data_IF_023759027371
#
_entry.id   IF_023759027371
#
_cell.length_a   1.000
_cell.length_b   1.000
_cell.length_c   1.000
_cell.angle_alpha   90.00
_cell.angle_beta   90.00
_cell.angle_gamma   90.00
#
_symmetry.space_group_name_H-M   'P 1'
#
loop_
_entity.id
_entity.type
_entity.pdbx_description
1 polymer ?
#
# COMPACT_ATOMS: atom_id res chain seq x y z
N UNK A 1 -2.04 -2.39 -24.82
CA UNK A 1 -2.11 -3.07 -23.60
C UNK A 1 -2.44 -1.93 -22.69
N UNK A 2 -3.17 -1.50 -21.73
CA UNK A 2 -3.40 -0.80 -21.27
C UNK A 2 -3.40 -1.13 -19.56
N UNK A 3 -2.61 0.23 -18.77
CA UNK A 3 -2.53 0.36 -17.57
C UNK A 3 -3.43 1.29 -17.26
N UNK A 4 -3.89 0.78 -15.61
CA UNK A 4 -5.00 1.27 -14.80
C UNK A 4 -4.48 1.46 -13.87
N UNK A 5 -4.05 3.44 -13.40
CA UNK A 5 -4.13 3.24 -11.95
C UNK A 5 -5.76 4.12 -11.62
N UNK A 6 -5.71 3.00 -10.35
CA UNK A 6 -6.88 3.01 -9.32
C UNK A 6 -5.79 4.18 -8.45
N UNK A 7 -6.77 4.40 -6.81
CA UNK A 7 -5.59 4.79 -6.02
C UNK A 7 -4.62 4.14 -5.85
N UNK A 8 -3.47 4.02 -6.17
CA UNK A 8 -2.14 3.32 -6.04
C UNK A 8 -2.23 1.71 -6.77
N UNK A 9 -3.51 1.20 -6.71
CA UNK A 9 -3.35 -0.43 -7.77
C UNK A 9 -3.49 -0.03 -9.13
N UNK A 10 -2.03 -1.19 -9.32
CA UNK A 10 -2.17 -0.87 -11.61
C UNK A 10 -2.49 -2.32 -11.57
N UNK A 11 -3.33 -1.95 -12.78
CA UNK A 11 -3.42 -3.31 -13.71
C UNK A 11 -3.37 -2.90 -15.04
N UNK A 12 -3.27 -4.24 -15.50
CA UNK A 12 -2.95 -4.51 -17.24
C UNK A 12 -3.78 -5.34 -17.96
N UNK A 13 -4.48 -5.14 -18.98
CA UNK A 13 -5.37 -6.13 -19.75
C UNK A 13 -4.79 -5.67 -21.54
N UNK A 14 -5.50 -6.51 -22.27
CA UNK A 14 -5.33 -6.62 -23.95
C UNK A 14 -6.82 -7.39 -24.41
N UNK A 15 -7.24 -5.69 -24.95
CA UNK A 15 -8.52 -5.72 -25.55
C UNK A 15 -7.98 -6.40 -27.32
N UNK A 16 -9.36 -7.34 -27.84
CA UNK A 16 -9.09 -7.86 -28.72
C UNK A 16 -10.15 -6.85 -30.33
N UNK A 17 -9.87 -5.96 -29.33
CA UNK A 17 -10.14 -4.58 -30.55
C UNK A 17 -9.46 -3.74 -30.66
N UNK A 18 -9.11 -2.73 -31.66
CA UNK A 18 -8.51 -1.44 -31.76
C UNK A 18 -9.43 -0.26 -31.30
N UNK A 19 -8.78 0.75 -30.39
CA UNK A 19 -9.20 1.83 -30.33
C UNK A 19 -8.53 2.95 -30.68
N UNK A 20 -9.17 3.95 -31.04
CA UNK A 20 -8.78 5.35 -31.55
C UNK A 20 -8.56 6.69 -30.08
N UNK A 21 -9.48 5.91 -29.35
CA UNK A 21 -9.02 7.39 -28.02
C UNK A 21 -9.48 6.79 -26.80
N UNK A 22 -8.37 6.57 -25.79
CA UNK A 22 -8.81 6.22 -24.38
C UNK A 22 -9.48 6.73 -23.28
N UNK A 23 -10.33 7.99 -23.56
CA UNK A 23 -10.77 8.66 -23.10
C UNK A 23 -12.62 8.39 -23.08
N UNK A 24 -12.84 7.73 -24.14
CA UNK A 24 -13.83 7.05 -24.40
C UNK A 24 -14.05 5.60 -23.68
N UNK A 25 -12.76 4.59 -23.20
CA UNK A 25 -13.07 3.64 -22.64
C UNK A 25 -12.21 3.67 -21.34
N UNK A 26 -11.98 5.25 -21.09
CA UNK A 26 -11.61 5.45 -19.73
C UNK A 26 -12.89 5.89 -18.74
N UNK A 27 -14.26 6.87 -19.76
CA UNK A 27 -15.46 7.50 -19.37
C UNK A 27 -16.29 5.85 -19.41
N UNK A 28 -16.17 4.93 -20.02
CA UNK A 28 -16.91 3.68 -19.96
C UNK A 28 -17.04 2.84 -19.06
N UNK A 29 -15.24 2.91 -18.67
CA UNK A 29 -15.17 1.53 -16.96
C UNK A 29 -15.65 2.15 -15.72
N UNK A 30 -15.57 3.87 -15.69
CA UNK A 30 -15.94 4.86 -14.53
C UNK A 30 -17.44 4.60 -14.50
N UNK A 31 -18.32 4.54 -15.85
CA UNK A 31 -19.93 4.31 -16.20
C UNK A 31 -19.85 3.11 -15.17
N UNK A 32 -19.27 2.16 -15.80
CA UNK A 32 -19.93 0.77 -15.16
C UNK A 32 -19.29 0.25 -13.97
N UNK A 33 -18.20 0.50 -13.21
CA UNK A 33 -17.69 0.38 -12.13
C UNK A 33 -18.24 0.90 -10.56
N UNK A 34 -18.62 -0.04 -9.62
CA UNK A 34 -18.93 0.78 -8.71
C UNK A 34 -18.43 2.06 -7.79
N UNK A 35 -19.17 2.49 -7.15
CA UNK A 35 -18.97 4.08 -6.59
C UNK A 35 -17.57 3.78 -6.06
N UNK A 36 -17.17 2.27 -5.32
CA UNK A 36 -15.75 2.92 -4.43
C UNK A 36 -14.73 2.55 -5.37
N UNK A 37 -14.53 1.80 -6.61
CA UNK A 37 -13.70 1.31 -7.47
C UNK A 37 -13.95 2.51 -9.02
N UNK A 38 -12.84 3.33 -8.56
CA UNK A 38 -12.71 4.46 -9.73
C UNK A 38 -11.20 4.48 -10.47
N UNK A 39 -11.52 4.57 -12.06
CA UNK A 39 -10.16 4.47 -12.95
C UNK A 39 -9.53 5.32 -12.91
N UNK A 40 -8.71 6.13 -12.69
CA UNK A 40 -8.00 7.68 -12.39
C UNK A 40 -6.94 7.83 -13.59
N UNK A 41 -6.48 6.63 -14.64
CA UNK A 41 -5.52 6.93 -15.27
C UNK A 41 -5.65 5.97 -16.39
N UNK A 42 -5.50 6.15 -17.76
CA UNK A 42 -5.48 4.92 -18.54
C UNK A 42 -4.35 4.98 -19.69
N UNK A 43 -3.40 4.20 -19.84
CA UNK A 43 -2.15 4.46 -20.70
C UNK A 43 -1.88 3.29 -21.68
N UNK A 44 -1.57 3.04 -22.75
CA UNK A 44 -1.16 2.41 -23.14
C UNK A 44 0.17 1.58 -22.73
N UNK A 45 0.68 0.41 -23.14
CA UNK A 45 1.52 0.10 -22.48
C UNK A 45 2.42 -1.34 -23.61
N UNK A 46 3.81 -0.93 -23.68
CA UNK A 46 4.64 -1.99 -24.51
C UNK A 46 4.36 -3.47 -24.10
N UNK A 47 4.28 -4.69 -24.67
CA UNK A 47 3.65 -5.73 -25.03
C UNK A 47 4.22 -6.72 -23.66
N UNK A 48 5.65 -6.30 -23.21
CA UNK A 48 6.44 -7.18 -22.56
C UNK A 48 5.71 -6.69 -20.97
N UNK A 49 5.07 -5.13 -20.69
CA UNK A 49 5.06 -4.93 -19.16
C UNK A 49 3.86 -6.07 -18.72
N UNK A 50 3.77 -6.03 -17.60
CA UNK A 50 3.33 -6.42 -16.68
C UNK A 50 2.97 -6.07 -15.26
N UNK A 51 1.72 -5.89 -15.11
CA UNK A 51 1.79 -4.88 -13.32
C UNK A 51 2.30 -5.36 -12.60
N UNK A 52 2.32 -6.88 -12.26
CA UNK A 52 2.96 -7.54 -11.13
C UNK A 52 4.54 -7.90 -11.22
N UNK A 53 4.71 -7.72 -12.42
CA UNK A 53 6.34 -8.86 -12.47
C UNK A 53 6.94 -7.60 -12.47
N UNK A 54 6.68 -6.99 -13.62
CA UNK A 54 7.50 -5.64 -14.51
C UNK A 54 7.58 -4.30 -12.90
N UNK A 55 7.22 -4.81 -11.37
CA UNK A 55 6.83 -3.41 -10.73
C UNK A 55 8.53 -3.82 -9.84
N UNK A 56 8.97 -2.59 -9.35
CA UNK A 56 10.81 -2.31 -8.83
C UNK A 56 9.89 -2.08 -7.50
N UNK A 57 9.03 -1.50 -6.86
CA UNK A 57 8.70 -1.25 -4.95
C UNK A 57 7.54 -0.72 -5.12
N UNK A 58 6.95 -1.36 -4.13
CA UNK A 58 5.32 -0.70 -3.38
C UNK A 58 5.79 0.08 -2.44
N UNK A 59 4.59 1.01 -2.12
CA UNK A 59 4.51 1.94 -0.67
C UNK A 59 3.69 1.47 -0.38
N UNK A 60 3.20 1.33 0.91
CA UNK A 60 2.25 1.32 1.70
C UNK A 60 2.04 2.27 2.64
N UNK A 61 1.03 2.72 3.00
CA UNK A 61 1.08 3.56 4.35
C UNK A 61 -0.34 2.77 4.96
N UNK A 62 0.26 2.61 6.46
CA UNK A 62 -0.99 2.29 7.30
C UNK A 62 -0.87 3.35 8.57
N UNK A 63 -2.17 3.83 8.39
CA UNK A 63 -2.45 4.90 9.25
C UNK A 63 -3.39 4.91 10.82
N UNK A 64 -2.61 4.98 11.79
CA UNK A 64 -3.29 5.02 13.01
C UNK A 64 -3.52 6.32 13.55
N UNK A 65 -4.99 6.22 14.39
CA UNK A 65 -5.08 7.59 14.82
C UNK A 65 -5.51 7.39 16.34
N UNK A 66 -4.24 8.17 16.81
CA UNK A 66 -3.61 7.86 18.25
C UNK A 66 -4.18 9.71 18.93
N UNK A 67 -5.58 9.17 19.53
CA UNK A 67 -6.04 9.74 20.55
C UNK A 67 -7.34 8.96 21.47
N UNK A 68 -7.54 9.59 22.32
CA UNK A 68 -8.37 9.26 23.61
C UNK A 68 -9.81 9.36 22.43
N UNK A 69 -10.43 9.71 21.46
CA UNK A 69 -11.47 9.68 20.92
C UNK A 69 -11.38 9.78 19.35
N UNK A 70 -11.80 8.94 18.81
CA UNK A 70 -11.65 9.04 17.05
C UNK A 70 -12.22 9.83 16.61
N UNK A 71 -11.71 10.10 15.30
CA UNK A 71 -12.55 11.25 14.35
C UNK A 71 -13.53 10.27 13.71
N UNK A 72 -14.64 10.25 13.71
CA UNK A 72 -15.31 9.52 12.86
C UNK A 72 -15.25 9.94 11.24
N UNK A 73 -14.42 10.72 10.70
CA UNK A 73 -14.05 10.23 9.65
C UNK A 73 -12.84 9.75 9.05
N UNK A 74 -12.18 9.09 10.23
CA UNK A 74 -10.95 8.63 9.60
C UNK A 74 -11.33 7.12 10.33
N UNK A 75 -12.60 6.62 10.75
CA UNK A 75 -13.25 5.39 11.45
C UNK A 75 -12.60 4.27 10.15
N UNK A 76 -12.88 4.79 9.44
CA UNK A 76 -12.79 3.03 8.27
C UNK A 76 -11.36 3.50 7.71
N UNK A 77 -10.41 4.17 7.81
CA UNK A 77 -9.23 4.68 7.21
C UNK A 77 -7.96 4.68 8.27
N UNK A 78 -7.86 4.67 9.20
CA UNK A 78 -7.21 4.27 10.54
C UNK A 78 -7.80 3.84 11.54
N UNK A 79 -6.71 2.98 12.10
CA UNK A 79 -6.60 1.46 13.11
C UNK A 79 -6.96 2.77 14.31
N UNK A 80 -7.65 2.70 15.17
CA UNK A 80 -7.75 3.65 16.72
C UNK A 80 -6.80 2.87 17.74
N UNK A 81 -5.97 3.91 18.22
CA UNK A 81 -5.09 3.02 19.49
C UNK A 81 -5.27 4.52 20.72
N UNK A 82 -6.22 3.94 21.48
CA UNK A 82 -6.54 4.57 22.50
C UNK A 82 -5.18 4.68 23.74
N UNK A 83 -3.97 3.93 23.38
CA UNK A 83 -2.72 4.21 24.28
C UNK A 83 -1.91 5.19 23.29
N UNK A 84 -1.92 6.18 23.99
CA UNK A 84 -0.59 6.86 23.32
C UNK A 84 1.07 5.83 23.34
N UNK A 85 0.97 6.39 21.89
CA UNK A 85 2.28 5.43 21.78
C UNK A 85 3.65 6.00 21.44
N UNK A 86 4.53 5.57 21.96
CA UNK A 86 6.01 6.28 21.75
C UNK A 86 6.18 5.95 20.19
N UNK A 87 6.40 6.98 19.25
CA UNK A 87 6.96 7.32 18.25
C UNK A 87 8.57 7.24 18.13
N UNK A 88 8.83 7.36 19.39
CA UNK A 88 10.56 7.02 19.04
C UNK A 88 11.09 5.43 19.40
N UNK A 89 10.23 5.01 19.98
CA UNK A 89 10.79 3.53 20.08
C UNK A 89 10.15 2.89 18.69
N UNK A 90 8.88 3.27 18.59
CA UNK A 90 8.33 2.54 17.10
C UNK A 90 9.54 3.07 15.82
N UNK A 91 9.85 4.60 15.65
CA UNK A 91 11.07 4.70 14.68
C UNK A 91 12.36 3.47 14.99
N UNK A 92 13.09 3.31 16.25
CA UNK A 92 13.81 2.65 16.35
C UNK A 92 13.69 1.16 15.72
N UNK A 93 12.49 0.62 16.24
CA UNK A 93 12.16 -0.79 15.64
C UNK A 93 12.03 -0.80 14.34
N UNK A 94 11.11 0.07 13.59
CA UNK A 94 11.42 0.43 12.40
C UNK A 94 12.03 0.02 11.37
N UNK A 95 13.28 0.79 11.75
CA UNK A 95 14.97 1.00 11.34
C UNK A 95 15.46 -0.69 11.25
N UNK A 96 15.27 -1.21 12.21
CA UNK A 96 15.75 -2.86 11.90
C UNK A 96 14.98 -3.65 10.99
N UNK A 97 14.05 -3.27 10.28
CA UNK A 97 13.30 -3.65 9.26
C UNK A 97 13.92 -3.24 7.58
N UNK A 98 14.84 -2.34 7.86
CA UNK A 98 15.04 -1.63 6.82
C UNK A 98 16.26 -2.65 6.23
N UNK A 99 16.36 -2.84 5.21
CA UNK A 99 17.63 -3.54 4.23
C UNK A 99 16.58 -5.23 3.70
N UNK A 100 17.24 -5.98 3.71
CA UNK A 100 17.15 -7.39 3.15
C UNK A 100 17.56 -8.40 4.21
N UNK A 101 16.15 -9.16 4.22
CA UNK A 101 15.68 -9.77 5.49
C UNK A 101 14.86 -11.15 4.73
N UNK A 102 14.95 -12.23 5.34
CA UNK A 102 13.80 -13.66 5.34
C UNK A 102 12.75 -12.87 6.00
N UNK A 103 11.54 -12.65 5.78
CA UNK A 103 9.84 -12.30 6.85
C UNK A 103 9.85 -13.40 6.84
N UNK A 104 9.45 -14.76 6.93
CA UNK A 104 9.07 -15.75 7.27
C UNK A 104 8.13 -15.58 8.50
N UNK A 105 9.10 -14.80 9.38
CA UNK A 105 8.57 -14.82 10.60
C UNK A 105 6.85 -13.82 10.33
N UNK A 106 7.32 -12.94 10.06
CA UNK A 106 5.76 -11.75 9.32
C UNK A 106 5.02 -12.37 8.66
N UNK A 107 4.99 -13.60 8.00
CA UNK A 107 4.18 -13.96 6.97
C UNK A 107 3.01 -14.78 7.37
N UNK A 108 1.90 -14.94 7.51
CA UNK A 108 0.68 -15.81 7.42
C UNK A 108 0.83 -16.92 6.09
N UNK A 109 0.19 -18.42 6.62
CA UNK A 109 0.25 -19.47 6.11
C UNK A 109 -0.79 -18.78 4.55
N UNK A 110 -0.29 -19.16 3.42
CA UNK A 110 -1.10 -19.03 2.14
C UNK A 110 -1.46 -19.91 1.47
N UNK A 111 -2.70 -20.40 1.12
CA UNK A 111 -3.18 -21.54 1.49
C UNK A 111 -2.93 -21.81 -0.84
N UNK A 112 -2.75 -20.62 -1.24
CA UNK A 112 -3.67 -21.04 -2.92
C UNK A 112 -2.04 -20.84 -3.70
N UNK A 113 -1.18 -19.75 -3.30
CA UNK A 113 -0.02 -19.56 -3.85
C UNK A 113 1.12 -20.43 -3.86
N UNK A 114 1.90 -20.44 -4.97
CA UNK A 114 2.88 -21.94 -4.77
C UNK A 114 4.01 -20.74 -3.47
N UNK A 115 5.00 -21.28 -2.74
CA UNK A 115 5.70 -20.81 -2.38
C UNK A 115 6.37 -19.56 -2.54
N UNK A 116 6.14 -18.44 -2.24
CA UNK A 116 7.15 -16.79 -2.24
C UNK A 116 8.16 -16.87 -1.69
N UNK A 117 8.95 -16.41 -2.22
CA UNK A 117 10.31 -16.29 -1.93
C UNK A 117 10.26 -15.60 -0.41
N UNK A 118 10.88 -15.99 0.69
CA UNK A 118 10.17 -15.24 1.62
C UNK A 118 11.44 -14.09 2.10
N UNK A 119 11.88 -13.96 0.96
CA UNK A 119 13.05 -12.93 1.13
C UNK A 119 12.70 -11.62 0.77
N UNK A 120 12.70 -10.66 1.44
CA UNK A 120 12.01 -9.24 0.42
C UNK A 120 13.21 -8.35 1.47
N UNK A 121 13.32 -6.85 0.70
CA UNK A 121 14.22 -5.77 0.96
C UNK A 121 13.35 -4.63 1.26
N UNK A 122 13.33 -4.35 2.47
CA UNK A 122 12.09 -2.91 2.66
C UNK A 122 13.85 -1.58 2.53
N UNK A 123 13.22 -1.06 1.64
CA UNK A 123 14.15 0.53 1.22
C UNK A 123 13.69 1.68 2.35
N UNK A 124 12.97 1.29 2.44
CA UNK A 124 12.51 2.48 3.71
C UNK A 124 11.46 2.31 4.60
N UNK A 125 11.19 2.66 6.23
CA UNK A 125 10.23 2.08 6.97
C UNK A 125 10.31 3.58 7.78
N UNK A 126 8.98 4.45 7.61
CA UNK A 126 9.06 6.06 8.15
C UNK A 126 7.85 5.91 9.14
N UNK A 127 7.79 6.79 9.90
CA UNK A 127 6.71 6.94 11.36
C UNK A 127 6.83 8.36 10.97
N UNK A 128 5.26 9.13 10.41
CA UNK A 128 5.28 10.55 10.34
C UNK A 128 3.97 11.01 11.61
N UNK A 129 4.41 11.90 12.12
CA UNK A 129 3.43 12.40 13.07
C UNK A 129 2.66 13.56 12.13
N UNK A 130 1.57 13.36 12.20
CA UNK A 130 0.11 14.52 11.36
C UNK A 130 -1.07 15.19 12.67
N UNK A 131 -0.56 14.98 13.61
CA UNK A 131 -1.21 15.18 14.97
C UNK A 131 -1.60 13.76 15.50
N UNK A 132 -2.75 14.01 15.65
CA UNK A 132 -3.51 12.41 16.18
C UNK A 132 -3.07 11.50 15.09
N UNK A 133 -2.83 11.76 13.69
CA UNK A 133 -2.74 10.94 12.89
C UNK A 133 -1.02 10.55 12.55
N UNK A 134 -0.85 9.30 13.19
CA UNK A 134 0.50 8.66 12.99
C UNK A 134 0.09 7.82 11.18
N UNK A 135 0.83 8.17 10.29
CA UNK A 135 1.38 7.20 9.06
C UNK A 135 2.73 6.76 9.18
N UNK A 136 2.50 5.17 9.36
CA UNK A 136 3.62 4.35 9.20
C UNK A 136 3.81 4.06 7.68
N UNK A 137 4.73 4.53 7.14
CA UNK A 137 5.22 4.73 5.56
C UNK A 137 6.59 3.47 5.07
N UNK A 138 6.10 2.45 4.27
CA UNK A 138 7.08 1.22 3.84
C UNK A 138 7.25 1.23 2.28
N UNK A 139 8.38 1.29 2.56
CA UNK A 139 8.62 1.00 0.69
C UNK A 139 9.45 -0.13 1.16
N UNK A 140 8.80 -1.37 -0.02
CA UNK A 140 9.77 -2.63 -0.13
C UNK A 140 9.94 -3.12 -1.53
N UNK A 141 10.83 -3.78 -2.24
CA UNK A 141 10.49 -4.30 -3.44
C UNK A 141 9.52 -5.76 -3.89
N UNK A 142 8.61 -5.67 -2.53
CA UNK A 142 7.61 -6.54 -2.35
C UNK A 142 7.38 -6.85 -1.47
N UNK A 143 5.89 -7.24 -1.08
CA UNK A 143 5.46 -8.03 0.31
C UNK A 143 4.59 -8.69 0.34
N UNK A 144 5.14 -10.12 1.33
CA UNK A 144 4.28 -11.07 1.21
C UNK A 144 3.10 -10.90 1.89
N UNK A 145 2.02 -12.25 1.80
CA UNK A 145 1.10 -12.44 2.34
C UNK A 145 0.73 -11.67 4.06
N UNK A 146 0.23 -10.12 4.12
CA UNK A 146 0.03 -9.56 5.54
C UNK A 146 1.18 -9.49 6.07
N UNK A 147 2.42 -9.24 5.20
CA UNK A 147 3.69 -8.77 5.96
C UNK A 147 3.14 -7.42 6.86
N UNK A 148 3.01 -6.39 5.82
CA UNK A 148 3.22 -4.83 6.09
C UNK A 148 2.27 -5.24 7.88
N UNK A 149 1.25 -5.46 8.08
CA UNK A 149 0.04 -5.61 8.96
C UNK A 149 0.69 -6.44 10.23
N UNK A 150 1.49 -7.55 10.28
CA UNK A 150 2.57 -7.75 11.17
C UNK A 150 3.48 -7.12 11.64
N UNK A 151 4.04 -6.80 10.82
CA UNK A 151 5.32 -5.47 11.06
C UNK A 151 4.51 -4.45 11.82
N UNK A 152 3.82 -3.58 11.46
CA UNK A 152 2.37 -2.77 12.23
C UNK A 152 2.29 -3.37 13.69
N UNK A 153 1.90 -4.36 13.44
CA UNK A 153 1.13 -5.15 14.94
C UNK A 153 2.38 -5.20 15.98
N UNK A 154 3.45 -5.67 15.44
CA UNK A 154 5.03 -5.51 16.33
C UNK A 154 4.99 -3.81 17.12
N UNK A 155 5.21 -3.21 15.96
CA UNK A 155 5.23 -2.00 16.32
C UNK A 155 4.33 -1.25 17.03
N UNK A 156 2.93 -1.20 17.06
CA UNK A 156 1.68 -1.41 17.93
C UNK A 156 2.62 -1.54 19.11
N UNK A 157 2.65 -2.72 19.67
CA UNK A 157 3.16 -3.30 20.59
C UNK A 157 4.59 -2.34 21.52
N UNK A 158 5.61 -2.21 20.61
CA UNK A 158 6.86 -1.46 20.73
C UNK A 158 6.25 -0.32 21.71
N UNK A 159 5.56 0.42 20.64
CA UNK A 159 5.04 1.84 20.57
C UNK A 159 4.15 1.91 21.88
N UNK A 160 3.53 1.27 22.62
CA UNK A 160 3.00 0.87 23.56
C UNK A 160 3.56 0.63 25.03
N UNK A 161 4.98 0.74 24.60
CA UNK A 161 6.69 0.33 25.66
C UNK A 161 6.09 -1.16 26.48
N UNK A 162 5.43 -2.26 25.72
CA UNK A 162 5.18 -3.42 26.27
C UNK A 162 5.93 -4.27 25.92
N UNK A 163 6.71 -4.19 24.85
CA UNK A 163 7.91 -5.53 24.16
C UNK A 163 9.31 -3.80 23.72
N UNK A 164 10.46 -4.19 24.15
CA UNK A 164 11.58 -3.68 24.14
C UNK A 164 11.76 -3.91 21.82
N UNK A 165 12.88 -2.52 21.66
CA UNK A 165 12.65 -2.76 20.14
C UNK A 165 13.65 -3.45 19.52
N UNK A 166 14.79 -4.15 19.98
CA UNK A 166 15.35 -5.67 19.89
C UNK A 166 15.01 -6.66 19.59
N UNK A 167 13.72 -7.08 20.11
CA UNK A 167 12.77 -7.95 19.77
C UNK A 167 12.48 -8.40 18.13
N UNK A 168 12.52 -6.98 17.50
CA UNK A 168 12.50 -7.02 15.97
C UNK A 168 13.34 -8.01 15.40
N UNK A 169 14.81 -7.86 15.47
CA UNK A 169 15.83 -8.80 14.61
C UNK A 169 15.70 -10.02 15.47
N UNK A 170 15.08 -9.98 16.79
CA UNK A 170 14.75 -12.05 16.99
C UNK A 170 14.09 -12.14 16.15
N UNK A 171 12.76 -11.75 16.32
CA UNK A 171 11.35 -12.10 15.76
C UNK A 171 12.15 -12.47 14.11
N UNK A 172 12.52 -11.44 13.33
CA UNK A 172 13.18 -11.86 11.97
C UNK A 172 14.46 -13.54 12.17
N UNK A 173 15.12 -13.25 12.88
CA UNK A 173 15.92 -14.06 12.78
C UNK A 173 15.42 -15.49 13.09
N UNK A 174 14.64 -15.61 13.59
CA UNK A 174 13.75 -16.83 14.15
C UNK A 174 12.87 -17.76 12.90
N UNK A 175 12.65 -17.23 12.01
CA UNK A 175 12.17 -16.87 10.88
C UNK A 175 10.96 -17.99 10.60
N UNK A 176 10.30 -17.70 12.25
CA UNK A 176 9.33 -18.63 12.66
C UNK A 176 7.76 -17.96 12.97
N UNK A 177 6.66 -17.71 12.18
CA UNK A 177 5.71 -17.10 12.19
C UNK A 177 5.00 -17.20 14.03
N UNK A 178 4.90 -18.06 14.32
CA UNK A 178 4.96 -18.76 15.57
C UNK A 178 5.01 -17.18 16.79
N UNK A 179 6.73 -17.15 16.72
CA UNK A 179 7.09 -16.17 17.31
C UNK A 179 6.64 -14.89 18.18
N UNK A 180 6.18 -14.46 16.32
CA UNK A 180 5.74 -13.37 16.50
C UNK A 180 3.83 -13.60 17.01
N UNK A 181 3.84 -14.54 16.56
CA UNK A 181 2.02 -14.67 17.75
C UNK A 181 2.19 -15.02 18.62
N UNK A 182 3.28 -14.75 19.71
CA UNK A 182 2.99 -14.68 21.24
C UNK A 182 2.68 -13.25 21.53
N UNK A 183 3.21 -12.30 20.63
CA UNK A 183 2.93 -11.03 20.76
C UNK A 183 2.09 -10.59 20.46
N UNK A 184 1.52 -10.61 19.16
CA UNK A 184 0.61 -9.51 18.08
C UNK A 184 0.37 -10.35 17.07
N UNK A 185 -1.37 -9.83 16.92
CA UNK A 185 -1.63 -10.61 16.09
C UNK A 185 -1.97 -9.22 14.72
N UNK A 186 -1.90 -9.76 13.32
CA UNK A 186 -2.05 -8.74 12.50
C UNK A 186 -3.13 -7.82 12.68
N UNK A 187 -2.00 -6.18 12.69
CA UNK A 187 -3.24 -5.24 12.90
C UNK A 187 -3.94 -5.24 11.37
N UNK A 188 -5.39 -4.58 11.95
CA UNK A 188 -6.54 -4.52 11.27
C UNK A 188 -6.05 -4.01 9.80
N UNK A 189 -7.24 -4.34 8.70
CA UNK A 189 -6.58 -3.83 7.43
C UNK A 189 -6.74 -2.90 6.95
N UNK A 190 -8.18 -2.54 7.57
CA UNK A 190 -8.60 -1.17 7.15
C UNK A 190 -7.89 0.17 7.48
N UNK A 191 -6.58 0.13 8.09
CA UNK A 191 -5.91 1.23 8.31
C UNK A 191 -4.61 1.21 7.09
N UNK A 192 -4.55 -0.21 5.90
CA UNK A 192 -3.70 -0.01 5.23
C UNK A 192 -4.05 0.48 4.11
N UNK A 193 -3.34 1.01 2.98
CA UNK A 193 -3.73 0.95 2.27
C UNK A 193 -2.12 0.99 0.81
N UNK A 194 -2.07 0.91 -0.13
CA UNK A 194 -1.37 0.68 -1.57
C UNK A 194 -1.16 2.38 -1.81
N UNK A 195 0.24 2.57 -1.58
CA UNK A 195 0.44 4.27 -1.95
C UNK A 195 1.06 4.50 -3.22
N UNK A 196 1.77 3.43 -3.64
CA UNK A 196 2.75 3.67 -4.73
C UNK A 196 2.98 1.70 -5.82
N UNK A 197 3.04 1.49 -7.07
CA UNK A 197 3.78 0.65 -7.35
C UNK A 197 4.10 1.25 -8.30
N UNK A 198 6.17 1.20 -8.07
CA UNK A 198 7.06 1.81 -9.16
C UNK A 198 7.34 0.70 -10.24
N UNK A 199 7.60 1.34 -11.12
CA UNK A 199 8.26 0.89 -12.61
C UNK A 199 9.63 1.28 -12.90
N UNK A 200 10.21 0.61 -14.11
CA UNK A 200 11.31 0.91 -14.74
C UNK A 200 10.45 1.81 -15.80
N UNK A 201 11.18 3.35 -15.97
CA UNK A 201 10.26 4.23 -16.89
C UNK A 201 10.84 3.38 -18.30
N UNK A 202 10.97 3.03 -18.71
CA UNK A 202 11.43 2.07 -20.07
C UNK A 202 10.47 1.61 -20.60
N UNK A 203 9.21 0.67 -19.02
CA UNK A 203 8.25 0.09 -19.25
C UNK A 203 7.19 1.09 -19.20
N UNK A 204 7.40 2.14 -19.28
CA UNK A 204 5.88 3.20 -19.46
C UNK A 204 6.25 4.08 -20.39
N UNK A 205 7.01 3.79 -21.50
CA UNK A 205 7.15 4.20 -22.72
C UNK A 205 6.29 3.96 -23.83
N UNK A 206 5.51 4.79 -24.20
CA UNK A 206 4.25 4.89 -25.43
C UNK A 206 4.90 3.94 -26.13
N UNK A 207 4.31 3.12 -27.07
CA UNK A 207 4.73 2.48 -28.19
C UNK A 207 4.17 3.68 -29.28
N UNK A 208 5.10 3.57 -30.23
CA UNK A 208 4.78 4.72 -31.38
C UNK A 208 3.94 4.59 -31.75
N UNK A 209 3.08 5.74 -32.30
CA UNK A 209 1.98 6.25 -33.11
C UNK A 209 0.32 5.60 -32.25
N UNK A 210 0.77 5.08 -30.57
CA UNK A 210 -0.58 4.82 -29.75
C UNK A 210 -1.12 6.13 -29.53
N UNK A 211 -2.54 5.65 -28.60
CA UNK A 211 -3.66 7.24 -28.47
C UNK A 211 -2.87 7.77 -27.42
N UNK A 212 -2.89 9.08 -26.92
CA UNK A 212 -2.54 9.84 -25.72
C UNK A 212 -3.32 8.93 -24.51
N UNK A 213 -2.42 8.82 -23.25
CA UNK A 213 -2.63 8.78 -22.04
C UNK A 213 -4.06 9.49 -21.49
N UNK A 214 -5.19 9.02 -21.04
CA UNK A 214 -6.10 9.51 -20.52
C UNK A 214 -6.17 9.38 -18.85
N UNK A 215 -6.08 10.95 -18.01
CA UNK A 215 -6.03 10.87 -16.68
C UNK A 215 -7.33 11.02 -16.33
N UNK A 216 -8.54 10.76 -17.16
CA UNK A 216 -10.05 11.01 -16.84
C UNK A 216 -10.17 12.78 -17.10
N UNK A 217 -11.24 12.71 -16.71
CA UNK A 217 -11.57 14.43 -17.06
C UNK A 217 -11.81 14.76 -15.35
N UNK A 218 -10.87 15.60 -15.32
CA UNK A 218 -10.42 16.54 -13.88
C UNK A 218 -11.55 18.06 -14.23
N UNK A 219 -12.87 17.50 -14.02
CA UNK A 219 -14.06 18.84 -14.09
C UNK A 219 -13.33 19.95 -12.66
N UNK A 220 -12.88 20.56 -12.99
CA UNK A 220 -12.31 21.57 -11.97
C UNK A 220 -13.60 22.43 -11.87
N UNK A 221 -14.05 22.23 -10.34
CA UNK A 221 -15.42 22.64 -9.66
C UNK A 221 -14.98 23.81 -9.74
N UNK A 222 -15.49 24.80 -10.67
CA UNK A 222 -14.90 26.29 -10.78
C UNK A 222 -15.77 26.48 -9.91
N UNK A 223 -17.15 25.90 -9.56
CA UNK A 223 -18.43 27.39 -8.68
C UNK A 223 -18.62 26.13 -7.42
N UNK A 224 -17.76 26.10 -6.28
CA UNK A 224 -19.14 25.19 -5.35
C UNK A 224 -19.62 26.36 -4.68
N UNK A 225 -20.98 26.30 -4.92
CA UNK A 225 -22.22 26.73 -4.22
C UNK A 225 -22.44 25.80 -2.98
N UNK A 226 -21.55 26.71 -1.86
CA UNK A 226 -22.20 25.93 -0.65
C UNK A 226 -23.27 26.72 -0.28
N UNK A 227 -24.77 25.58 -0.26
CA UNK A 227 -25.60 26.38 0.33
C UNK A 227 -25.14 26.11 1.93
N UNK A 228 -25.44 27.45 1.89
CA UNK A 228 -25.47 28.25 3.90
C UNK A 228 -26.20 26.80 4.56
N UNK A 229 -26.26 25.83 5.28
CA UNK A 229 -27.24 25.50 6.08
C UNK A 229 -26.29 25.35 7.64
#
# INVERSE_FOLDING_TARGET
MLITKLSFQVAHFVTPFNYDNLASIHAALNGLLPSDIRVREISPAVPEFHARFSAKSKVYHYKIYNDSIMDPFQHRYAYHSTYKLNTALMREAASYFVGKHDFSAFVNASHNDGVPDPVKTIFRFDIIEMGALLQLEVEGSGFLYRQVRNMVALLLQIGKEALPCDIVPMILASRDRRELAKYALAAPPHGLCLVTVKYNEEHLRLPSGCPNTSFGRHHTVSKCKLPFY
#
